data_IF_854354585242
#
_entry.id   IF_854354585242
#
_cell.length_a   1.000
_cell.length_b   1.000
_cell.length_c   1.000
_cell.angle_alpha   90.00
_cell.angle_beta   90.00
_cell.angle_gamma   90.00
#
_symmetry.space_group_name_H-M   'P 1'
#
loop_
_entity.id
_entity.type
_entity.pdbx_description
1 polymer ?
#
# COMPACT_ATOMS: atom_id res chain seq x y z
N UNK A 1 23.30 2.24 -5.85
CA UNK A 1 23.29 1.70 -4.02
C UNK A 1 23.02 2.83 -3.20
N UNK A 2 23.72 4.10 -3.40
CA UNK A 2 23.11 5.01 -2.39
C UNK A 2 21.86 5.38 -1.62
N UNK A 3 21.02 5.39 -2.45
CA UNK A 3 19.44 5.68 -2.23
C UNK A 3 18.79 4.62 -1.31
N UNK A 4 19.40 3.04 -1.36
CA UNK A 4 18.94 2.09 -0.66
C UNK A 4 19.52 2.18 0.55
N UNK A 5 21.03 2.65 0.97
CA UNK A 5 21.66 2.76 2.34
C UNK A 5 20.69 4.16 2.95
N UNK A 6 20.85 5.18 2.30
CA UNK A 6 20.49 6.04 2.79
C UNK A 6 18.60 5.72 3.61
N UNK A 7 17.83 5.23 2.65
CA UNK A 7 16.75 4.35 3.31
C UNK A 7 16.99 3.58 4.46
N UNK A 8 17.75 2.87 4.61
CA UNK A 8 17.52 1.73 5.62
C UNK A 8 18.36 2.62 7.04
N UNK A 9 19.16 3.66 6.39
CA UNK A 9 19.96 4.38 7.93
C UNK A 9 18.81 4.94 8.53
N UNK A 10 17.41 5.75 8.01
CA UNK A 10 16.63 6.16 8.50
C UNK A 10 15.23 5.24 8.75
N UNK A 11 15.24 4.27 8.51
CA UNK A 11 14.54 3.26 8.98
C UNK A 11 15.39 2.31 10.26
N UNK A 12 16.87 2.30 10.50
CA UNK A 12 17.53 1.89 11.46
C UNK A 12 17.50 3.26 12.61
N UNK A 13 17.23 4.41 12.58
CA UNK A 13 17.16 5.07 13.68
C UNK A 13 17.04 4.75 14.89
N UNK A 14 18.08 5.12 15.91
CA UNK A 14 17.35 4.80 17.27
C UNK A 14 16.91 5.27 17.87
N UNK A 15 16.84 6.52 17.79
CA UNK A 15 15.70 7.47 18.40
C UNK A 15 14.15 7.05 17.44
N UNK A 16 13.47 6.50 18.60
CA UNK A 16 12.42 6.07 17.93
C UNK A 16 11.68 7.46 17.12
N UNK A 17 11.59 8.99 17.71
CA UNK A 17 11.61 10.28 17.46
C UNK A 17 11.66 10.79 16.46
N UNK A 18 13.25 10.02 15.61
CA UNK A 18 14.07 10.18 14.51
C UNK A 18 13.59 9.60 13.33
N UNK A 19 13.49 8.52 14.01
CA UNK A 19 13.41 7.33 12.95
C UNK A 19 12.28 7.28 11.52
N UNK A 20 12.01 7.51 10.67
CA UNK A 20 11.93 7.98 9.39
C UNK A 20 9.93 6.65 9.17
N UNK A 21 9.17 7.52 9.30
CA UNK A 21 7.62 7.06 9.17
C UNK A 21 7.59 6.54 8.15
N UNK A 22 6.39 4.99 8.06
CA UNK A 22 6.15 4.36 6.50
C UNK A 22 5.44 5.14 5.47
N UNK A 23 4.70 6.32 5.87
CA UNK A 23 4.61 7.13 4.80
C UNK A 23 5.55 8.15 3.76
N UNK A 24 7.00 8.12 5.01
CA UNK A 24 7.85 9.00 4.61
C UNK A 24 8.80 7.94 3.67
N UNK A 25 8.87 6.38 4.40
CA UNK A 25 9.67 5.94 3.86
C UNK A 25 9.43 5.45 2.32
N UNK A 26 7.62 5.39 1.91
CA UNK A 26 7.41 5.24 1.00
C UNK A 26 7.24 6.52 -0.32
N UNK A 27 8.23 7.38 0.24
CA UNK A 27 8.19 9.01 -0.78
C UNK A 27 9.77 8.70 -0.82
N UNK A 28 10.23 7.77 -0.40
CA UNK A 28 11.92 8.33 -0.57
C UNK A 28 12.47 8.06 -1.94
N UNK A 29 13.23 8.76 -2.65
CA UNK A 29 14.18 8.21 -3.98
C UNK A 29 14.21 6.78 -4.21
N UNK A 30 14.67 5.96 -3.48
CA UNK A 30 14.81 4.71 -3.67
C UNK A 30 13.45 4.71 -4.17
N UNK A 31 11.95 4.37 -4.01
CA UNK A 31 10.85 4.04 -4.61
C UNK A 31 10.83 4.39 -6.26
N UNK A 32 10.94 5.52 -6.28
CA UNK A 32 10.92 6.67 -7.51
C UNK A 32 11.55 6.07 -8.54
N UNK A 33 12.63 5.28 -8.30
CA UNK A 33 13.01 4.49 -9.93
C UNK A 33 12.55 3.19 -9.95
N UNK A 34 11.37 2.93 -9.19
CA UNK A 34 10.76 1.42 -9.06
C UNK A 34 9.84 1.48 -10.34
N UNK A 35 9.66 0.12 -11.36
CA UNK A 35 8.64 0.27 -11.78
C UNK A 35 6.85 0.56 -11.34
N UNK A 36 5.79 1.28 -12.22
CA UNK A 36 5.05 1.19 -11.49
C UNK A 36 4.48 0.51 -10.64
N UNK A 37 4.22 -1.11 -11.67
CA UNK A 37 3.97 -2.25 -10.96
C UNK A 37 4.51 -2.63 -9.37
N UNK A 38 5.61 -2.30 -9.15
CA UNK A 38 6.21 -2.29 -7.84
C UNK A 38 6.07 -1.18 -6.99
N UNK A 39 5.33 -0.06 -7.06
CA UNK A 39 4.77 1.03 -6.16
C UNK A 39 3.84 0.80 -5.69
N UNK A 40 3.54 0.99 -4.38
CA UNK A 40 2.03 0.95 -3.43
C UNK A 40 1.61 2.12 -3.86
N UNK A 41 0.12 2.33 -4.54
CA UNK A 41 -0.15 2.90 -4.44
C UNK A 41 -0.92 3.49 -5.92
N UNK A 42 -0.14 3.14 -7.21
CA UNK A 42 0.00 3.14 -8.49
C UNK A 42 -1.14 2.25 -8.87
N UNK A 43 -1.68 1.14 -8.47
CA UNK A 43 -3.36 0.66 -8.79
C UNK A 43 -4.12 1.68 -9.89
N UNK A 44 -4.22 1.84 -11.01
CA UNK A 44 -4.75 2.51 -11.81
C UNK A 44 -6.39 2.96 -10.97
N UNK A 45 -7.17 3.94 -10.70
CA UNK A 45 -8.28 4.41 -10.71
C UNK A 45 -9.16 4.68 -11.76
N UNK A 46 -8.37 3.16 -13.20
CA UNK A 46 -9.18 3.29 -14.05
C UNK A 46 -10.04 1.56 -14.13
N UNK A 47 -10.67 1.53 -13.15
CA UNK A 47 -11.46 0.69 -13.54
C UNK A 47 -13.17 1.20 -13.04
N UNK A 48 -14.25 1.42 -14.78
CA UNK A 48 -15.34 1.72 -14.56
C UNK A 48 -15.81 0.86 -13.48
N UNK A 49 -17.01 1.39 -12.63
CA UNK A 49 -17.97 1.05 -12.31
C UNK A 49 -18.59 -0.63 -12.49
N UNK A 50 -18.57 -1.44 -12.27
CA UNK A 50 -19.16 -2.49 -12.11
C UNK A 50 -20.14 -2.52 -11.24
N UNK A 51 -21.20 -2.23 -11.79
CA UNK A 51 -22.05 -2.17 -10.63
C UNK A 51 -22.45 -4.38 -9.90
N UNK A 52 -21.42 -4.80 -9.15
CA UNK A 52 -22.05 -6.37 -8.94
C UNK A 52 -22.62 -6.16 -7.72
N UNK A 53 -23.88 -5.77 -7.40
CA UNK A 53 -24.87 -6.13 -6.34
C UNK A 53 -25.01 -7.52 -6.07
N UNK A 54 -23.86 -7.71 -5.45
CA UNK A 54 -24.31 -9.51 -5.49
C UNK A 54 -24.90 -9.38 -3.88
N UNK A 55 -26.37 -9.40 -4.48
CA UNK A 55 -27.75 -9.42 -3.41
C UNK A 55 -27.39 -10.15 -2.68
N UNK A 56 -27.34 -10.29 -0.97
CA UNK A 56 -27.14 -10.96 -0.03
C UNK A 56 -28.39 -11.64 0.21
N UNK A 57 -28.61 -12.73 -0.58
CA UNK A 57 -29.41 -13.77 0.04
C UNK A 57 -29.18 -14.52 0.87
N UNK A 58 -29.34 -14.24 2.09
CA UNK A 58 -29.30 -15.17 3.14
C UNK A 58 -29.96 -16.00 2.96
N UNK A 59 -29.33 -17.00 2.71
CA UNK A 59 -30.22 -18.60 2.81
C UNK A 59 -30.38 -18.69 4.25
N UNK A 60 -31.78 -17.91 5.00
CA UNK A 60 -32.19 -19.03 5.96
C UNK A 60 -33.69 -19.14 5.74
N UNK A 61 -33.72 -20.88 4.93
CA UNK A 61 -34.45 -21.47 5.45
C UNK A 61 -34.60 -22.28 6.86
N UNK A 62 -35.51 -21.77 7.62
CA UNK A 62 -36.26 -22.28 8.74
C UNK A 62 -37.27 -23.16 7.86
N UNK A 63 -37.64 -24.14 7.92
CA UNK A 63 -38.52 -24.64 8.16
C UNK A 63 -38.37 -26.53 8.74
N UNK A 64 -38.65 -26.57 10.27
CA UNK A 64 -39.96 -27.53 10.89
C UNK A 64 -39.82 -29.06 10.01
#
# INVERSE_FOLDING_TARGET
HYELFSLIKKMLEYEPSSRITLGEALHHPFFDRLPPHHRVGEVSNKQPLSSGSSSRERSHSLSR
#
